data_IF_259586049033
#
_entry.id   IF_259586049033
#
_cell.length_a   1.000
_cell.length_b   1.000
_cell.length_c   1.000
_cell.angle_alpha   90.00
_cell.angle_beta   90.00
_cell.angle_gamma   90.00
#
_symmetry.space_group_name_H-M   'P 1'
#
loop_
_entity.id
_entity.type
_entity.pdbx_description
1 polymer ?
#
# COMPACT_ATOMS: atom_id res chain seq x y z
N UNK A 1 -21.73 -24.39 -5.20
CA UNK A 1 -19.93 -23.60 -4.95
C UNK A 1 -19.90 -22.32 -4.39
N UNK A 2 -19.16 -23.03 -3.33
CA UNK A 2 -19.29 -21.09 -2.41
C UNK A 2 -18.45 -20.20 -2.63
N UNK A 3 -19.06 -18.77 -2.64
CA UNK A 3 -18.17 -17.74 -3.15
C UNK A 3 -17.13 -17.14 -1.99
N UNK A 4 -16.40 -15.84 -2.93
CA UNK A 4 -15.89 -15.10 -1.93
C UNK A 4 -16.13 -13.76 -1.63
N UNK A 5 -16.83 -13.45 -0.06
CA UNK A 5 -16.86 -11.98 -0.44
C UNK A 5 -16.23 -11.10 -0.01
N UNK A 6 -15.64 -10.04 -1.00
CA UNK A 6 -14.68 -9.48 -1.01
C UNK A 6 -15.45 -7.88 -0.77
N UNK A 7 -14.91 -7.39 0.51
CA UNK A 7 -15.19 -5.54 0.81
C UNK A 7 -14.10 -4.70 0.92
N UNK A 8 -13.89 -4.09 0.21
CA UNK A 8 -12.57 -2.80 -0.22
C UNK A 8 -13.58 -2.29 0.83
N UNK A 9 -12.76 -1.15 1.60
CA UNK A 9 -13.14 0.21 2.44
C UNK A 9 -13.92 0.34 3.32
N UNK A 10 -14.07 -1.18 4.08
CA UNK A 10 -15.11 -1.97 5.18
C UNK A 10 -15.26 -0.43 6.34
N UNK A 11 -14.57 0.87 6.18
CA UNK A 11 -14.37 1.46 7.01
C UNK A 11 -16.02 2.72 6.85
N UNK A 12 -16.06 2.47 5.54
CA UNK A 12 -17.58 2.79 5.11
C UNK A 12 -18.54 2.59 5.10
N UNK A 13 -18.80 1.29 5.11
CA UNK A 13 -19.97 0.27 6.17
C UNK A 13 -19.70 -0.12 6.90
N UNK A 14 -18.84 -0.10 7.62
CA UNK A 14 -18.74 -0.79 9.23
C UNK A 14 -18.00 0.49 10.35
N UNK A 15 -17.44 1.76 9.63
CA UNK A 15 -17.28 2.69 10.73
C UNK A 15 -18.19 2.73 12.05
N UNK A 16 -17.24 3.86 13.35
CA UNK A 16 -17.99 4.32 14.33
C UNK A 16 -18.99 5.11 13.69
N UNK A 17 -20.32 4.26 15.04
CA UNK A 17 -21.43 5.41 14.95
C UNK A 17 -20.91 6.80 14.86
N UNK A 18 -21.93 7.83 14.18
CA UNK A 18 -21.89 9.46 14.50
C UNK A 18 -23.07 9.74 15.91
N UNK A 19 -22.53 10.25 16.75
CA UNK A 19 -23.79 10.74 17.23
C UNK A 19 -24.92 11.40 16.67
N UNK A 20 -25.90 10.71 16.57
CA UNK A 20 -27.53 11.11 15.90
C UNK A 20 -27.56 12.43 16.14
N UNK A 21 -27.36 13.26 15.09
CA UNK A 21 -28.17 14.41 15.29
C UNK A 21 -29.70 14.76 14.63
N UNK A 22 -29.37 13.63 13.85
CA UNK A 22 -31.13 13.53 12.67
C UNK A 22 -31.76 11.95 12.59
N UNK A 23 -32.82 12.49 12.19
CA UNK A 23 -33.89 11.09 11.78
C UNK A 23 -33.39 10.34 10.79
N UNK A 24 -32.80 10.70 9.80
CA UNK A 24 -31.76 10.04 8.57
C UNK A 24 -30.67 9.14 9.16
N UNK A 25 -30.34 9.18 10.56
CA UNK A 25 -29.13 8.29 10.93
C UNK A 25 -29.39 7.09 11.55
N UNK A 26 -30.69 7.39 11.65
CA UNK A 26 -31.83 5.84 12.21
C UNK A 26 -31.33 4.82 11.41
N UNK A 27 -31.67 5.25 9.98
CA UNK A 27 -32.32 4.25 8.86
C UNK A 27 -30.82 3.66 8.74
N UNK A 28 -29.70 4.50 8.59
CA UNK A 28 -28.40 3.65 7.93
C UNK A 28 -27.79 2.95 9.15
N UNK A 29 -28.26 2.99 10.64
CA UNK A 29 -27.50 2.25 11.51
C UNK A 29 -28.52 0.53 11.70
N UNK A 30 -30.00 0.64 11.20
CA UNK A 30 -30.55 -0.38 10.98
C UNK A 30 -29.66 -0.91 9.76
N UNK A 31 -29.35 -0.62 8.54
CA UNK A 31 -28.88 -1.35 7.58
C UNK A 31 -27.35 -2.03 7.79
N UNK A 32 -27.16 -1.24 8.68
CA UNK A 32 -25.39 -1.91 9.05
C UNK A 32 -25.44 -3.22 10.00
N UNK A 33 -26.57 -3.22 10.83
CA UNK A 33 -26.67 -4.24 12.07
C UNK A 33 -27.48 -5.08 11.04
N UNK A 34 -27.71 -5.21 9.55
CA UNK A 34 -29.00 -6.19 8.99
C UNK A 34 -27.68 -7.08 8.09
N UNK A 35 -26.73 -6.13 7.44
CA UNK A 35 -25.06 -6.57 6.42
C UNK A 35 -24.45 -7.25 7.65
N UNK A 36 -24.24 -6.81 9.45
CA UNK A 36 -23.58 -7.53 9.70
C UNK A 36 -23.65 -9.39 10.13
N UNK A 37 -25.26 -9.40 10.28
CA UNK A 37 -26.29 -10.63 10.51
C UNK A 37 -25.99 -11.18 9.31
N UNK A 38 -26.07 -11.00 8.11
CA UNK A 38 -25.98 -11.33 7.11
C UNK A 38 -24.31 -12.08 6.80
N UNK A 39 -23.05 -10.70 7.40
CA UNK A 39 -21.58 -11.79 7.09
C UNK A 39 -21.73 -12.93 8.22
N UNK A 40 -22.40 -12.78 9.65
CA UNK A 40 -21.82 -13.63 10.18
C UNK A 40 -23.02 -15.18 9.83
N UNK A 41 -23.78 -14.91 9.39
CA UNK A 41 -24.67 -15.76 8.76
C UNK A 41 -23.83 -16.85 7.54
N UNK A 42 -23.57 -16.00 6.70
CA UNK A 42 -22.50 -16.23 6.03
C UNK A 42 -21.53 -17.67 5.99
N UNK A 43 -22.06 -18.38 5.10
CA UNK A 43 -21.58 -19.78 5.59
C UNK A 43 -19.82 -19.86 4.93
N UNK A 44 -19.35 -19.14 3.90
CA UNK A 44 -18.53 -19.07 2.76
C UNK A 44 -17.36 -18.40 3.24
N UNK A 45 -16.32 -17.73 2.70
CA UNK A 45 -15.29 -16.79 3.18
C UNK A 45 -15.47 -15.52 2.43
N UNK A 46 -15.52 -14.63 3.52
CA UNK A 46 -15.48 -13.15 3.93
C UNK A 46 -14.32 -12.29 3.77
N UNK A 47 -13.70 -11.90 3.30
CA UNK A 47 -12.59 -10.95 3.40
C UNK A 47 -13.10 -9.18 3.49
N UNK A 48 -12.59 -8.34 4.80
CA UNK A 48 -12.60 -7.36 4.65
C UNK A 48 -11.43 -6.50 4.80
N UNK A 49 -10.96 -5.30 3.93
CA UNK A 49 -10.03 -4.38 3.72
C UNK A 49 -10.30 -3.38 4.11
N UNK A 50 -9.75 -2.59 5.01
CA UNK A 50 -9.87 -1.24 5.05
C UNK A 50 -8.46 -0.37 5.68
N UNK A 51 -8.39 0.57 4.97
CA UNK A 51 -6.91 1.85 5.66
C UNK A 51 -7.23 2.15 6.70
N UNK A 52 -8.63 1.99 7.63
CA UNK A 52 -9.03 3.01 8.70
C UNK A 52 -9.14 2.27 9.75
N UNK A 53 -8.49 0.99 10.35
CA UNK A 53 -9.29 0.05 11.55
C UNK A 53 -9.57 0.75 12.58
N UNK A 54 -8.99 2.11 12.43
CA UNK A 54 -9.36 2.85 14.38
C UNK A 54 -10.49 3.64 13.74
N UNK A 55 -11.15 3.53 13.33
CA UNK A 55 -12.92 4.16 12.51
C UNK A 55 -13.67 2.93 12.39
N UNK A 56 -13.32 2.19 12.62
CA UNK A 56 -14.33 -0.02 13.07
C UNK A 56 -14.66 0.53 13.92
N UNK A 57 -16.17 0.32 14.02
CA UNK A 57 -16.74 0.39 15.46
C UNK A 57 -16.06 -1.24 15.83
N UNK A 58 -16.04 -1.34 17.70
CA UNK A 58 -15.37 -1.84 18.12
C UNK A 58 -16.00 -3.84 18.52
N UNK A 59 -17.25 -3.33 18.56
CA UNK A 59 -18.33 -4.59 18.51
C UNK A 59 -18.18 -5.03 17.32
N UNK A 60 -17.80 -4.80 16.18
CA UNK A 60 -17.95 -5.47 15.00
C UNK A 60 -16.46 -6.03 14.72
N UNK A 61 -15.28 -5.25 15.16
CA UNK A 61 -13.72 -5.86 15.26
C UNK A 61 -14.18 -7.48 16.29
N UNK A 62 -14.89 -7.61 17.05
CA UNK A 62 -15.01 -9.04 17.74
C UNK A 62 -15.72 -9.78 17.61
N UNK A 63 -16.00 -9.33 16.24
CA UNK A 63 -16.87 -10.51 15.39
C UNK A 63 -16.18 -10.90 14.58
N UNK A 64 -14.85 -10.29 14.33
CA UNK A 64 -14.12 -10.87 12.96
C UNK A 64 -13.22 -12.48 13.26
N UNK A 65 -12.83 -13.17 13.04
CA UNK A 65 -12.15 -14.50 13.63
C UNK A 65 -10.95 -14.01 13.26
N UNK A 66 -10.47 -13.35 12.32
CA UNK A 66 -9.10 -13.42 11.96
C UNK A 66 -8.77 -11.85 11.99
N UNK A 67 -8.02 -11.28 12.37
CA UNK A 67 -7.35 -9.34 11.91
C UNK A 67 -6.03 -9.94 11.41
N UNK A 68 -5.56 -9.73 10.28
CA UNK A 68 -4.61 -9.54 9.96
C UNK A 68 -4.07 -7.96 10.10
N UNK A 69 -3.08 -7.91 10.41
CA UNK A 69 -2.47 -6.13 10.31
C UNK A 69 -1.32 -6.37 9.22
N UNK A 70 -0.76 -5.40 8.45
CA UNK A 70 -0.62 -5.12 7.67
C UNK A 70 0.06 -3.44 7.97
N UNK A 71 1.22 -3.76 8.82
CA UNK A 71 1.93 -2.74 9.03
C UNK A 71 3.04 -2.30 7.79
N UNK A 72 3.49 -0.99 7.64
CA UNK A 72 4.33 -0.31 7.21
C UNK A 72 5.96 -1.64 6.89
N UNK A 73 6.01 -1.42 5.74
CA UNK A 73 7.20 -2.63 5.53
C UNK A 73 8.61 -1.90 5.84
N UNK A 74 9.37 -2.74 6.65
CA UNK A 74 10.85 -2.77 6.99
C UNK A 74 11.50 -2.46 6.11
N UNK A 75 13.26 -2.52 6.07
CA UNK A 75 14.10 -2.14 5.47
C UNK A 75 13.73 -3.21 4.23
N UNK A 76 14.24 -4.50 5.01
CA UNK A 76 13.90 -6.08 4.36
C UNK A 76 13.36 -6.40 3.53
N UNK A 77 12.20 -5.98 3.94
CA UNK A 77 10.92 -6.24 3.35
C UNK A 77 10.68 -5.08 1.82
N UNK A 78 10.90 -3.97 1.94
CA UNK A 78 11.10 -3.22 1.36
C UNK A 78 12.73 -3.34 0.20
N UNK A 79 13.40 -4.03 0.24
CA UNK A 79 14.63 -4.81 -0.35
C UNK A 79 13.75 -5.81 -1.12
N UNK A 80 13.02 -6.61 -0.98
CA UNK A 80 12.35 -7.62 -1.62
C UNK A 80 10.85 -6.94 -1.99
N UNK A 81 10.61 -5.72 -1.93
CA UNK A 81 9.44 -5.49 -2.50
C UNK A 81 10.24 -4.97 -3.90
N UNK A 82 11.04 -4.14 -3.68
CA UNK A 82 12.05 -3.37 -4.94
C UNK A 82 12.87 -4.44 -5.52
N UNK A 83 12.93 -5.61 -5.35
CA UNK A 83 13.31 -6.56 -6.17
C UNK A 83 12.65 -7.44 -6.91
N UNK A 84 11.30 -7.48 -6.46
CA UNK A 84 9.68 -8.00 -7.53
C UNK A 84 9.11 -6.94 -8.24
N UNK A 85 9.43 -5.74 -8.16
CA UNK A 85 8.99 -4.57 -8.70
C UNK A 85 9.68 -4.79 -9.71
N UNK A 86 10.63 -5.25 -9.86
CA UNK A 86 11.47 -5.29 -11.90
C UNK A 86 11.17 -6.87 -11.68
N UNK A 87 10.47 -7.24 -13.01
CA UNK A 87 10.48 -8.40 -13.40
C UNK A 87 11.92 -9.13 -13.70
N UNK A 88 12.28 -9.98 -14.04
CA UNK A 88 13.48 -10.95 -14.51
C UNK A 88 13.71 -10.62 -16.05
N UNK A 89 13.07 -10.47 -16.32
CA UNK A 89 13.15 -9.62 -18.35
C UNK A 89 13.14 -8.38 -18.39
N UNK A 90 13.10 -7.38 -17.72
CA UNK A 90 13.71 -6.11 -17.17
C UNK A 90 14.64 -5.88 -17.12
N UNK A 91 15.30 -5.16 -18.43
CA UNK A 91 17.17 -4.96 -18.55
C UNK A 91 17.29 -3.46 -17.33
N UNK A 92 17.93 -4.83 -16.53
CA UNK A 92 18.33 -3.35 -15.47
C UNK A 92 19.71 -3.70 -15.18
N UNK A 93 20.56 -2.55 -14.47
CA UNK A 93 21.75 -2.54 -14.76
C UNK A 93 22.35 -2.30 -12.63
N UNK A 94 22.59 -3.33 -12.51
CA UNK A 94 23.60 -3.23 -10.93
C UNK A 94 22.42 -2.25 -9.93
N UNK A 95 21.13 -2.62 -9.98
CA UNK A 95 20.38 -1.41 -8.91
C UNK A 95 20.58 -2.59 -7.50
N UNK A 96 21.00 -1.23 -6.72
CA UNK A 96 21.46 -1.27 -5.51
C UNK A 96 20.29 -1.22 -3.76
N UNK A 97 19.74 -2.99 -3.88
CA UNK A 97 18.45 -2.38 -3.28
C UNK A 97 18.36 -2.09 -1.90
N UNK A 98 19.45 -2.51 -1.48
CA UNK A 98 20.05 -1.98 -0.29
C UNK A 98 19.76 -0.75 0.39
N UNK A 99 20.12 -0.01 -0.84
CA UNK A 99 20.07 1.33 -0.13
C UNK A 99 18.72 1.41 -0.69
N UNK A 100 18.05 1.41 -1.65
CA UNK A 100 16.87 1.79 -2.27
C UNK A 100 15.64 1.22 -1.19
N UNK A 101 16.15 0.60 -0.61
CA UNK A 101 15.11 0.10 0.72
C UNK A 101 15.55 1.28 2.26
N UNK A 102 16.31 1.72 1.82
CA UNK A 102 16.69 2.94 3.19
C UNK A 102 15.25 3.93 3.00
N UNK A 103 14.93 4.31 2.24
CA UNK A 103 13.31 4.69 1.56
C UNK A 103 12.25 4.56 2.12
N UNK A 104 11.49 5.53 3.32
CA UNK A 104 10.36 4.98 3.65
C UNK A 104 9.57 4.93 3.27
N UNK A 105 9.52 4.00 1.46
CA UNK A 105 7.73 3.92 0.70
C UNK A 105 7.22 2.60 1.26
N UNK A 106 6.07 3.06 1.29
CA UNK A 106 5.02 1.91 1.21
C UNK A 106 5.20 1.02 -0.13
N UNK A 107 4.59 -0.22 -0.20
CA UNK A 107 4.93 -0.82 -1.46
C UNK A 107 4.34 -0.55 -2.67
N UNK A 108 3.13 0.48 -2.41
CA UNK A 108 2.62 0.88 -3.66
C UNK A 108 3.59 1.91 -3.89
N UNK A 109 4.02 2.91 -3.12
CA UNK A 109 5.46 3.63 -3.53
C UNK A 109 6.28 3.10 -4.25
N UNK A 110 6.61 2.21 -3.89
CA UNK A 110 8.11 1.36 -4.67
C UNK A 110 7.61 0.79 -6.00
N UNK A 111 6.40 -0.01 -5.79
CA UNK A 111 5.69 -0.16 -7.84
C UNK A 111 5.59 1.10 -8.13
N UNK A 112 5.22 1.68 -8.39
CA UNK A 112 4.83 2.90 -8.64
C UNK A 112 6.44 3.57 -9.30
N UNK A 113 7.12 3.82 -8.86
CA UNK A 113 8.77 4.27 -8.85
C UNK A 113 9.34 3.46 -9.81
N UNK A 114 9.26 2.12 -9.38
CA UNK A 114 9.72 1.01 -10.43
C UNK A 114 8.86 0.87 -11.84
N UNK A 115 7.80 1.49 -11.87
CA UNK A 115 7.11 1.57 -13.71
C UNK A 115 7.42 2.43 -14.19
N UNK A 116 7.28 3.55 -13.34
CA UNK A 116 7.95 5.06 -14.04
C UNK A 116 9.40 4.73 -14.52
N UNK A 117 10.30 4.32 -13.77
CA UNK A 117 11.76 4.10 -14.04
C UNK A 117 11.64 3.37 -14.76
N UNK A 118 10.75 2.28 -15.36
CA UNK A 118 10.96 1.10 -16.92
C UNK A 118 10.47 2.06 -18.04
N UNK A 119 9.61 3.14 -17.25
CA UNK A 119 8.86 3.94 -18.73
C UNK A 119 10.01 4.84 -19.20
N UNK A 120 11.18 5.79 -18.21
CA UNK A 120 11.62 6.54 -18.72
C UNK A 120 12.97 5.79 -19.16
N UNK A 121 13.48 4.59 -18.75
CA UNK A 121 14.16 3.39 -19.25
C UNK A 121 14.19 3.41 -20.73
N UNK A 122 12.78 3.07 -21.11
CA UNK A 122 12.51 2.33 -22.14
C UNK A 122 12.09 3.70 -23.28
N UNK A 123 11.47 4.53 -22.96
CA UNK A 123 12.06 5.38 -24.05
C UNK A 123 13.00 6.24 -23.94
N UNK A 124 14.16 5.87 -23.94
CA UNK A 124 15.71 5.77 -24.38
C UNK A 124 16.27 4.81 -24.98
N UNK A 125 15.37 3.47 -24.82
CA UNK A 125 15.42 2.35 -25.35
C UNK A 125 16.99 1.68 -24.24
N UNK A 126 17.08 2.03 -23.15
CA UNK A 126 18.05 1.63 -21.89
C UNK A 126 17.42 0.59 -21.06
N UNK A 127 18.49 0.37 -20.31
CA UNK A 127 18.03 -0.34 -19.14
C UNK A 127 17.58 0.26 -18.37
N UNK A 128 17.11 0.22 -16.88
CA UNK A 128 17.24 0.52 -16.06
C UNK A 128 18.12 0.63 -15.09
N UNK A 129 18.90 2.23 -14.55
CA UNK A 129 19.90 2.09 -14.11
C UNK A 129 19.39 2.58 -12.47
N UNK A 130 20.50 3.04 -11.85
CA UNK A 130 20.28 3.65 -10.44
C UNK A 130 19.79 4.84 -10.63
N UNK A 131 20.63 5.82 -11.27
CA UNK A 131 19.86 7.00 -11.75
C UNK A 131 18.52 7.25 -12.20
N UNK A 132 18.01 6.36 -13.15
CA UNK A 132 16.79 6.20 -13.53
C UNK A 132 15.58 6.19 -12.70
N UNK A 133 15.91 5.47 -11.74
CA UNK A 133 15.24 4.91 -10.65
C UNK A 133 15.22 6.18 -9.57
N UNK A 134 16.58 6.41 -9.23
CA UNK A 134 16.22 8.02 -8.12
C UNK A 134 16.25 9.21 -9.00
N UNK A 135 15.24 9.33 -10.27
CA UNK A 135 14.95 10.19 -10.69
C UNK A 135 13.51 9.91 -10.34
N UNK A 136 13.21 8.69 -10.55
CA UNK A 136 11.40 8.82 -10.34
C UNK A 136 11.45 8.77 -9.18
N UNK A 137 12.12 8.02 -8.34
CA UNK A 137 11.85 8.20 -6.77
C UNK A 137 11.81 9.99 -6.72
N UNK A 138 12.65 10.62 -6.88
CA UNK A 138 12.37 12.12 -6.92
C UNK A 138 11.05 12.79 -6.71
N UNK A 139 10.56 12.54 -8.43
CA UNK A 139 9.36 12.56 -8.76
C UNK A 139 8.43 12.36 -7.60
N UNK A 140 7.90 10.81 -7.82
CA UNK A 140 7.31 10.31 -6.46
C UNK A 140 7.36 11.22 -5.65
N UNK A 141 8.50 11.59 -4.66
CA UNK A 141 8.47 12.31 -3.29
C UNK A 141 8.13 13.74 -3.14
N UNK A 142 8.11 14.42 -4.82
CA UNK A 142 7.62 15.23 -4.75
C UNK A 142 5.78 15.47 -5.13
N UNK A 143 5.58 14.10 -5.87
CA UNK A 143 4.10 13.72 -6.09
C UNK A 143 3.11 13.63 -4.65
N UNK A 144 3.91 12.88 -3.56
CA UNK A 144 3.79 12.84 -2.26
C UNK A 144 3.87 14.16 -1.36
N UNK A 145 4.37 15.52 -1.64
CA UNK A 145 4.62 16.20 -0.52
C UNK A 145 5.79 16.31 0.22
N UNK A 146 6.53 15.18 -0.09
CA UNK A 146 7.23 14.77 1.23
C UNK A 146 8.95 15.68 1.15
N UNK A 147 8.93 16.26 2.34
CA UNK A 147 10.67 16.38 2.42
C UNK A 147 11.71 15.67 1.80
N UNK A 148 12.46 16.18 0.53
CA UNK A 148 13.62 15.49 0.02
C UNK A 148 14.82 15.39 1.01
N UNK A 149 15.70 14.77 1.58
CA UNK A 149 16.80 14.93 1.91
C UNK A 149 17.91 14.45 1.10
N UNK A 150 18.45 15.64 0.35
CA UNK A 150 19.14 15.53 -0.66
C UNK A 150 20.68 15.01 -0.63
N UNK A 151 21.18 14.76 0.31
CA UNK A 151 21.81 13.83 0.74
C UNK A 151 21.85 12.09 0.67
N UNK A 152 20.24 11.92 0.58
CA UNK A 152 20.19 10.48 0.04
C UNK A 152 20.01 10.28 -1.04
N UNK A 153 19.97 11.33 -1.68
CA UNK A 153 20.37 11.54 -3.15
C UNK A 153 21.48 11.29 -3.80
N UNK A 154 22.56 12.20 -3.01
CA UNK A 154 24.03 11.62 -3.64
C UNK A 154 24.11 10.38 -3.99
N UNK A 155 25.02 10.30 -5.06
CA UNK A 155 25.83 9.04 -5.51
C UNK A 155 26.63 9.21 -4.36
N UNK A 156 26.89 8.01 -3.78
CA UNK A 156 28.14 7.75 -3.00
C UNK A 156 29.39 7.64 -4.13
N UNK A 157 29.95 8.07 -4.72
CA UNK A 157 31.02 8.19 -5.51
C UNK A 157 31.93 7.24 -4.75
N UNK A 158 32.02 5.99 -5.19
CA UNK A 158 32.50 4.92 -4.75
C UNK A 158 33.90 5.37 -4.74
N UNK A 159 34.67 5.57 -3.92
CA UNK A 159 36.09 5.86 -3.34
C UNK A 159 36.69 4.91 -3.46
N UNK A 160 37.07 3.97 -4.41
CA UNK A 160 38.62 3.31 -5.28
C UNK A 160 38.34 1.65 -4.57
N UNK A 161 38.34 0.99 -5.76
CA UNK A 161 39.98 0.79 -6.21
C UNK A 161 39.82 0.08 -7.74
#
# INVERSE_FOLDING_TARGET
GGAILFFDEADALFGKRSEVKDAHDRYANIEINYLLQRLEAYRGLAILATNKKSTIDQAFLRRLRFIVNFPFPGVEQRAKIWQKSFPKETPTEMLDWERLSRFNFTGGNIHSIALNAAFMAAEEGKSVTMDVVMAAARMEFKKLDKLINEADFRQFSILGA
#
